data_IF_125067035107
#
_entry.id   IF_125067035107
#
_cell.length_a   1.000
_cell.length_b   1.000
_cell.length_c   1.000
_cell.angle_alpha   90.00
_cell.angle_beta   90.00
_cell.angle_gamma   90.00
#
_symmetry.space_group_name_H-M   'P 1'
#
loop_
_entity.id
_entity.type
_entity.pdbx_description
1 polymer ?
#
# COMPACT_ATOMS: atom_id res chain seq x y z
N UNK A 1 -25.55 2.29 2.32
CA UNK A 1 -25.45 3.60 3.39
C UNK A 1 -24.64 4.28 3.26
N UNK A 2 -24.87 5.90 4.01
CA UNK A 2 -23.97 6.56 3.69
C UNK A 2 -23.30 7.13 5.23
N UNK A 3 -21.81 6.85 5.42
CA UNK A 3 -22.11 7.42 6.91
C UNK A 3 -21.10 8.40 6.94
N UNK A 4 -21.48 9.50 8.11
CA UNK A 4 -20.42 10.63 8.56
C UNK A 4 -20.27 10.48 9.83
N UNK A 5 -18.71 11.15 10.26
CA UNK A 5 -18.27 11.11 11.28
C UNK A 5 -17.94 12.74 11.72
N UNK A 6 -17.99 12.68 13.09
CA UNK A 6 -17.62 14.41 14.16
C UNK A 6 -17.10 13.63 14.86
N UNK A 7 -16.04 14.46 15.69
CA UNK A 7 -15.75 14.91 16.53
C UNK A 7 -15.34 16.03 17.05
N UNK A 8 -16.40 16.43 18.09
CA UNK A 8 -16.39 17.43 19.16
C UNK A 8 -17.20 18.43 18.03
N UNK A 9 -17.80 17.97 17.50
CA UNK A 9 -18.84 18.98 16.41
C UNK A 9 -17.84 19.18 15.26
N UNK A 10 -16.48 18.49 14.94
CA UNK A 10 -15.96 19.18 13.86
C UNK A 10 -16.01 17.89 12.90
N UNK A 11 -16.46 17.87 11.60
CA UNK A 11 -17.08 17.39 10.71
C UNK A 11 -15.86 16.48 10.15
N UNK A 12 -15.46 15.32 9.68
CA UNK A 12 -14.34 14.52 9.17
C UNK A 12 -14.85 13.68 7.73
N UNK A 13 -13.84 14.22 6.90
CA UNK A 13 -14.05 13.15 5.68
C UNK A 13 -13.51 12.32 5.61
N UNK A 14 -14.61 10.92 5.16
CA UNK A 14 -13.99 9.68 5.08
C UNK A 14 -13.92 9.18 4.01
N UNK A 15 -12.69 8.77 3.74
CA UNK A 15 -12.37 8.40 2.44
C UNK A 15 -12.51 6.77 2.15
N UNK A 16 -13.03 6.01 0.93
CA UNK A 16 -13.24 4.53 0.67
C UNK A 16 -11.61 3.93 0.76
N UNK A 17 -11.56 2.90 1.59
CA UNK A 17 -10.32 1.79 0.93
C UNK A 17 -10.54 1.26 -0.62
N UNK A 18 -9.47 1.16 -0.87
CA UNK A 18 -9.62 0.29 -2.45
C UNK A 18 -10.20 -1.21 -2.48
N UNK A 19 -10.57 -1.46 -2.10
CA UNK A 19 -11.86 -2.53 -1.98
C UNK A 19 -13.32 -1.91 -1.98
N UNK A 20 -13.46 -0.69 -1.62
CA UNK A 20 -14.86 0.52 -1.86
C UNK A 20 -15.86 -0.55 -0.82
N UNK A 21 -15.29 -1.95 0.15
CA UNK A 21 -16.46 -1.88 1.05
C UNK A 21 -15.85 -1.64 2.37
N UNK A 22 -14.31 -1.19 2.94
CA UNK A 22 -14.35 -0.26 3.80
C UNK A 22 -13.42 1.02 3.70
N UNK A 23 -13.82 1.96 4.59
CA UNK A 23 -13.39 3.00 5.01
C UNK A 23 -12.08 2.81 5.52
N UNK A 24 -10.85 3.96 4.83
CA UNK A 24 -9.55 3.77 5.26
C UNK A 24 -9.80 4.82 6.85
N UNK A 25 -8.92 4.40 7.94
CA UNK A 25 -8.94 4.93 9.18
C UNK A 25 -9.03 6.22 9.26
N UNK A 26 -9.73 6.37 10.22
CA UNK A 26 -9.73 8.13 10.26
C UNK A 26 -8.72 8.47 11.72
N UNK A 27 -7.25 9.27 10.99
CA UNK A 27 -6.84 9.90 12.42
C UNK A 27 -7.41 10.92 13.31
N UNK A 28 -7.79 10.83 14.59
CA UNK A 28 -8.49 11.71 15.46
C UNK A 28 -7.47 12.55 16.06
N UNK A 29 -6.16 12.37 16.50
CA UNK A 29 -5.29 13.12 17.33
C UNK A 29 -5.89 14.63 16.97
N UNK A 30 -5.77 15.14 16.11
CA UNK A 30 -5.88 16.71 15.66
C UNK A 30 -7.34 17.13 16.00
N UNK A 31 -8.22 16.47 16.03
CA UNK A 31 -9.38 16.80 16.36
C UNK A 31 -9.64 16.95 18.53
N UNK A 32 -8.71 15.93 19.03
CA UNK A 32 -9.06 15.58 20.08
C UNK A 32 -8.66 16.82 21.10
N UNK A 33 -9.24 16.85 22.21
CA UNK A 33 -8.92 18.28 22.88
C UNK A 33 -8.23 17.49 24.33
N UNK A 34 -7.84 17.96 25.54
CA UNK A 34 -7.77 17.44 26.97
C UNK A 34 -9.12 16.87 27.50
N UNK A 35 -9.23 16.35 28.03
CA UNK A 35 -10.27 15.35 29.30
C UNK A 35 -11.23 14.88 27.82
N UNK A 36 -13.02 15.43 28.38
CA UNK A 36 -13.54 14.60 27.43
C UNK A 36 -13.72 14.96 25.37
N UNK A 37 -13.94 14.06 24.77
CA UNK A 37 -14.33 13.93 23.18
C UNK A 37 -15.14 13.20 23.04
N UNK A 38 -16.20 13.98 21.71
CA UNK A 38 -17.31 13.13 21.54
C UNK A 38 -17.18 12.84 20.23
N UNK A 39 -17.14 11.48 19.98
CA UNK A 39 -17.39 10.88 18.51
C UNK A 39 -18.99 10.68 18.10
N UNK A 40 -19.66 11.54 17.08
CA UNK A 40 -21.01 11.19 16.53
C UNK A 40 -20.56 10.73 14.98
N UNK A 41 -21.29 9.63 15.03
CA UNK A 41 -21.29 8.73 13.82
C UNK A 41 -22.85 8.58 13.21
N UNK A 42 -23.05 8.96 12.19
CA UNK A 42 -24.65 9.04 11.46
C UNK A 42 -24.84 8.31 10.61
N UNK A 43 -25.38 7.10 10.66
CA UNK A 43 -25.42 6.12 9.72
C UNK A 43 -26.89 6.26 8.55
N UNK A 44 -26.94 6.60 7.36
CA UNK A 44 -28.05 6.93 6.77
C UNK A 44 -28.06 5.73 5.71
N UNK A 45 -28.95 4.40 6.11
CA UNK A 45 -29.24 3.71 4.86
C UNK A 45 -29.52 4.00 4.06
N UNK A 46 -29.40 3.29 2.73
CA UNK A 46 -30.43 4.10 1.20
C UNK A 46 -31.64 2.87 1.43
N UNK A 47 -32.65 3.31 1.10
CA UNK A 47 -33.83 2.80 1.39
C UNK A 47 -34.01 2.75 -0.42
N UNK A 48 -33.45 2.07 -1.08
CA UNK A 48 -33.82 1.25 -2.51
C UNK A 48 -35.65 1.32 -2.45
N UNK A 49 -35.74 2.10 -2.38
CA UNK A 49 -37.32 2.07 -2.85
C UNK A 49 -37.61 2.18 -4.93
N UNK A 50 -37.77 0.15 -4.98
CA UNK A 50 -37.37 0.41 -6.39
C UNK A 50 -38.78 0.97 -6.71
N UNK A 51 -38.59 2.10 -8.02
CA UNK A 51 -39.38 2.89 -8.82
C UNK A 51 -40.40 1.16 -9.37
N UNK A 52 -41.41 1.93 -8.85
CA UNK A 52 -42.34 1.27 -9.93
C UNK A 52 -43.57 2.49 -9.95
N UNK A 53 -43.92 2.90 -11.53
CA UNK A 53 -44.67 4.06 -12.09
C UNK A 53 -45.91 3.45 -11.75
N UNK A 54 -47.38 3.85 -11.27
CA UNK A 54 -48.13 3.39 -11.04
C UNK A 54 -48.83 4.75 -10.94
N UNK A 55 -49.80 5.20 -11.38
CA UNK A 55 -51.20 6.48 -10.87
C UNK A 55 -52.35 5.23 -11.24
N UNK A 56 -52.73 5.17 -9.79
CA UNK A 56 -54.42 4.91 -9.25
C UNK A 56 -54.42 5.21 -8.33
N UNK A 57 -55.99 6.21 -8.24
CA UNK A 57 -56.72 6.47 -7.19
C UNK A 57 -57.34 5.30 -6.50
N UNK A 58 -57.12 5.08 -5.28
CA UNK A 58 -58.26 3.52 -4.95
C UNK A 58 -57.88 3.43 -3.16
N UNK A 59 -58.52 3.58 -2.48
CA UNK A 59 -58.70 3.51 -0.95
C UNK A 59 -58.92 1.72 -0.46
N UNK A 60 -58.38 1.10 0.14
CA UNK A 60 -58.49 -0.27 0.92
C UNK A 60 -57.79 -0.39 1.73
N UNK A 61 -58.62 -0.98 2.75
CA UNK A 61 -58.11 -1.41 4.20
C UNK A 61 -56.98 -2.53 4.46
N UNK A 62 -56.69 -2.65 5.57
CA UNK A 62 -55.59 -2.78 5.96
C UNK A 62 -55.44 -4.93 5.61
N UNK A 63 -54.48 -5.61 5.19
CA UNK A 63 -54.12 -6.95 4.91
C UNK A 63 -52.44 -6.88 4.89
N UNK A 64 -52.15 -8.22 5.57
CA UNK A 64 -50.39 -8.25 5.71
C UNK A 64 -50.00 -8.86 4.60
N UNK A 65 -48.83 -8.12 3.70
CA UNK A 65 -48.14 -8.29 2.88
C UNK A 65 -46.25 -8.47 3.63
N UNK A 66 -45.97 -9.73 3.63
CA UNK A 66 -44.77 -9.91 4.34
C UNK A 66 -43.45 -9.00 3.49
N UNK A 67 -42.81 -7.81 4.47
CA UNK A 67 -41.82 -7.31 4.02
C UNK A 67 -40.75 -8.33 3.54
N UNK A 68 -40.09 -7.67 1.76
CA UNK A 68 -39.18 -8.64 1.68
C UNK A 68 -37.82 -8.09 2.46
N UNK A 69 -37.24 -9.36 2.89
CA UNK A 69 -35.67 -8.77 3.92
C UNK A 69 -34.92 -8.15 3.33
N UNK A 70 -34.78 -7.64 3.67
CA UNK A 70 -33.28 -6.09 3.59
C UNK A 70 -32.68 -7.03 4.60
N UNK A 71 -32.04 -7.18 4.31
CA UNK A 71 -30.69 -7.61 5.31
C UNK A 71 -29.77 -6.50 6.04
N UNK A 72 -30.07 -6.34 7.29
CA UNK A 72 -29.83 -5.36 7.92
C UNK A 72 -28.32 -4.88 7.50
N UNK A 73 -27.45 -4.12 6.89
CA UNK A 73 -26.06 -4.20 6.64
C UNK A 73 -25.54 -3.83 8.37
N UNK A 74 -24.74 -4.77 8.93
CA UNK A 74 -24.15 -4.82 10.57
C UNK A 74 -22.73 -3.83 9.98
N UNK A 75 -23.05 -2.77 11.19
CA UNK A 75 -21.70 -2.02 10.99
C UNK A 75 -20.58 -2.11 12.18
N UNK A 76 -19.56 -2.31 12.00
CA UNK A 76 -18.69 -2.23 13.08
C UNK A 76 -17.99 -0.77 13.17
N UNK A 77 -17.49 -0.55 14.37
CA UNK A 77 -17.04 0.68 14.67
C UNK A 77 -15.89 0.34 15.84
N UNK A 78 -14.91 0.96 15.32
CA UNK A 78 -13.62 0.44 16.14
C UNK A 78 -12.56 1.80 16.41
N UNK A 79 -12.44 1.78 17.74
CA UNK A 79 -11.77 3.32 18.65
C UNK A 79 -10.82 2.17 18.96
N UNK A 80 -9.32 2.23 18.40
CA UNK A 80 -8.15 1.99 18.97
C UNK A 80 -7.06 3.15 19.46
N UNK A 81 -6.50 3.06 20.73
CA UNK A 81 -5.21 4.64 21.08
C UNK A 81 -4.16 3.52 19.53
N UNK A 82 -3.35 4.03 18.67
CA UNK A 82 -2.51 3.19 18.11
C UNK A 82 -0.46 4.22 18.28
N UNK A 83 0.14 3.84 18.41
CA UNK A 83 1.34 4.18 18.13
C UNK A 83 1.96 4.60 16.75
N UNK A 84 2.35 5.77 16.53
CA UNK A 84 2.74 6.19 14.93
C UNK A 84 3.76 6.37 15.22
N UNK A 85 4.88 5.91 15.00
CA UNK A 85 6.19 6.65 14.79
C UNK A 85 6.73 6.99 14.09
N UNK A 86 8.03 7.73 13.98
CA UNK A 86 8.14 8.83 12.94
C UNK A 86 8.57 8.14 11.71
N UNK A 87 8.45 8.87 10.84
CA UNK A 87 9.36 8.54 9.52
C UNK A 87 11.02 7.95 9.77
N UNK A 88 11.26 8.75 10.60
CA UNK A 88 13.07 8.90 10.96
C UNK A 88 12.91 7.75 12.18
N UNK A 89 12.25 7.56 12.93
CA UNK A 89 11.94 6.43 13.92
C UNK A 89 11.87 5.23 13.13
N UNK A 90 11.05 4.93 12.47
CA UNK A 90 10.90 3.69 11.30
C UNK A 90 12.40 3.58 10.85
N UNK A 91 12.98 4.47 9.85
CA UNK A 91 14.37 4.68 9.06
C UNK A 91 15.49 4.02 9.82
N UNK A 92 15.31 4.64 10.76
CA UNK A 92 16.52 3.90 11.84
C UNK A 92 16.65 2.65 12.25
N UNK A 93 15.51 2.12 12.50
CA UNK A 93 14.90 1.02 13.08
C UNK A 93 15.53 -0.18 11.57
N UNK A 94 15.47 -0.01 10.50
CA UNK A 94 15.45 -0.49 9.36
C UNK A 94 16.71 -0.71 9.34
N UNK A 95 17.86 0.51 9.05
CA UNK A 95 19.10 0.48 9.34
C UNK A 95 20.27 -0.84 9.81
N UNK A 96 19.44 -0.42 11.47
CA UNK A 96 20.06 -1.43 12.07
C UNK A 96 19.60 -2.92 11.87
N UNK A 97 18.11 -3.05 11.75
CA UNK A 97 18.21 -4.74 11.70
C UNK A 97 17.23 -5.26 10.67
N UNK A 98 17.99 -4.47 9.53
CA UNK A 98 17.52 -5.28 7.45
C UNK A 98 18.56 -4.54 6.79
N UNK A 99 19.42 -4.28 7.11
CA UNK A 99 20.67 -4.52 6.49
C UNK A 99 21.18 -5.46 5.77
N UNK A 100 20.97 -5.52 4.11
CA UNK A 100 21.34 -7.48 3.40
C UNK A 100 23.05 -7.09 2.85
N UNK A 101 23.80 -7.99 3.59
CA UNK A 101 25.27 -8.22 3.29
C UNK A 101 25.36 -8.30 2.25
N UNK A 102 26.72 -7.49 1.63
CA UNK A 102 26.93 -7.39 0.11
C UNK A 102 27.29 -8.98 -0.32
N UNK A 103 27.28 -9.70 0.33
CA UNK A 103 27.50 -11.41 -0.61
C UNK A 103 25.89 -11.77 -0.93
N UNK A 104 25.50 -11.57 -0.26
CA UNK A 104 24.10 -12.06 -0.04
C UNK A 104 22.77 -10.92 -1.78
N UNK A 105 23.48 -9.28 -1.56
CA UNK A 105 23.59 -8.56 -2.82
C UNK A 105 24.21 -8.57 -3.93
N UNK A 106 25.05 -9.33 -3.94
CA UNK A 106 25.96 -10.25 -5.04
C UNK A 106 25.22 -11.75 -5.73
N UNK A 107 24.30 -12.16 -4.43
CA UNK A 107 23.64 -13.08 -4.82
C UNK A 107 22.38 -13.28 -5.56
N UNK A 108 21.90 -12.40 -5.65
CA UNK A 108 20.26 -11.97 -6.00
C UNK A 108 20.96 -10.92 -7.42
N UNK A 109 22.22 -10.02 -7.52
CA UNK A 109 22.35 -9.91 -9.17
C UNK A 109 22.81 -11.13 -9.81
N UNK A 110 23.70 -12.17 -9.16
CA UNK A 110 24.14 -13.18 -10.44
C UNK A 110 23.03 -14.08 -10.80
N UNK A 111 21.37 -13.95 -10.27
CA UNK A 111 21.10 -14.51 -10.60
C UNK A 111 19.61 -14.28 -11.51
N UNK A 112 20.18 -12.83 -11.79
CA UNK A 112 19.57 -12.03 -13.12
C UNK A 112 20.51 -12.53 -14.59
N UNK A 113 21.96 -13.00 -14.26
CA UNK A 113 23.00 -13.18 -15.19
C UNK A 113 22.36 -14.76 -15.63
N UNK A 114 21.90 -15.45 -14.86
CA UNK A 114 21.75 -17.40 -15.28
C UNK A 114 20.56 -17.42 -16.09
N UNK A 115 19.80 -16.63 -16.00
CA UNK A 115 18.30 -16.89 -16.63
C UNK A 115 17.76 -17.27 -18.20
N UNK A 116 18.98 -17.51 -18.77
CA UNK A 116 19.19 -18.19 -20.01
C UNK A 116 18.28 -18.71 -20.88
N UNK A 117 17.72 -19.80 -20.51
CA UNK A 117 16.85 -20.77 -20.61
C UNK A 117 15.14 -20.24 -20.88
N UNK A 118 14.92 -19.91 -21.69
CA UNK A 118 13.73 -19.62 -21.64
C UNK A 118 12.54 -21.41 -22.08
N UNK A 119 11.83 -21.79 -20.85
CA UNK A 119 10.85 -22.95 -21.53
C UNK A 119 9.89 -22.28 -22.17
N UNK A 120 10.28 -23.22 -23.60
CA UNK A 120 9.20 -23.69 -24.64
C UNK A 120 9.31 -23.10 -25.80
N UNK A 121 10.28 -22.76 -26.77
CA UNK A 121 10.28 -22.52 -27.99
C UNK A 121 11.67 -23.25 -28.38
N UNK A 122 10.97 -24.75 -28.98
CA UNK A 122 11.70 -25.53 -29.46
C UNK A 122 12.36 -24.65 -30.71
N UNK A 123 13.22 -24.40 -30.72
CA UNK A 123 14.30 -23.96 -31.89
C UNK A 123 14.86 -24.86 -32.81
N UNK A 124 15.33 -25.31 -34.13
CA UNK A 124 15.26 -26.16 -34.47
C UNK A 124 17.45 -25.93 -34.49
N UNK A 125 17.32 -27.16 -33.66
CA UNK A 125 19.20 -26.68 -34.07
C UNK A 125 20.30 -25.91 -32.77
N UNK A 126 21.11 -26.72 -32.15
CA UNK A 126 21.86 -26.11 -30.58
C UNK A 126 22.30 -25.02 -30.79
N UNK A 127 22.57 -24.61 -29.74
CA UNK A 127 23.62 -23.81 -29.12
C UNK A 127 23.83 -22.18 -29.63
N UNK A 128 22.88 -21.31 -29.80
CA UNK A 128 22.59 -20.00 -29.54
C UNK A 128 21.77 -18.94 -28.66
N UNK A 129 21.88 -19.70 -27.33
CA UNK A 129 22.12 -18.76 -26.02
C UNK A 129 22.44 -17.25 -26.06
N UNK A 130 21.95 -16.55 -26.40
CA UNK A 130 22.57 -14.95 -26.01
C UNK A 130 22.25 -14.87 -24.22
N UNK A 131 23.88 -15.19 -23.82
CA UNK A 131 23.97 -14.81 -22.61
C UNK A 131 24.12 -13.17 -22.25
N UNK A 132 23.44 -12.77 -21.35
CA UNK A 132 23.47 -11.49 -20.57
C UNK A 132 24.64 -11.22 -20.03
N UNK A 133 25.45 -10.40 -20.35
CA UNK A 133 26.84 -10.07 -19.94
C UNK A 133 26.65 -8.95 -18.98
N UNK A 134 26.19 -8.11 -19.30
CA UNK A 134 25.63 -6.93 -18.20
C UNK A 134 24.60 -6.39 -18.65
N UNK A 135 24.03 -5.68 -16.96
CA UNK A 135 23.09 -5.09 -16.88
C UNK A 135 23.26 -3.55 -16.07
N UNK A 136 22.32 -2.63 -16.50
CA UNK A 136 22.72 -1.48 -16.59
C UNK A 136 21.85 -0.95 -15.49
N UNK A 137 22.36 -0.23 -14.66
CA UNK A 137 21.08 0.05 -12.84
C UNK A 137 21.44 2.15 -13.04
N UNK A 138 20.27 2.45 -12.50
CA UNK A 138 20.40 3.67 -12.19
C UNK A 138 20.63 3.56 -10.85
N UNK A 139 21.73 5.02 -11.04
CA UNK A 139 21.89 5.25 -9.24
C UNK A 139 20.62 6.31 -9.04
N UNK A 140 20.15 6.79 -9.97
CA UNK A 140 19.06 7.71 -9.09
C UNK A 140 17.63 6.79 -8.56
N UNK A 141 17.03 7.72 -7.70
CA UNK A 141 15.84 6.54 -7.03
C UNK A 141 14.64 6.72 -8.07
N UNK A 142 13.78 5.73 -8.62
CA UNK A 142 12.50 6.07 -9.15
C UNK A 142 11.54 7.28 -8.72
N UNK A 143 11.76 7.16 -7.61
CA UNK A 143 10.00 8.00 -6.83
C UNK A 143 10.92 9.18 -6.53
N UNK A 144 12.10 10.15 -6.47
CA UNK A 144 12.66 11.59 -6.53
C UNK A 144 13.21 11.86 -7.90
N UNK A 145 14.28 10.75 -9.02
CA UNK A 145 14.79 11.17 -9.32
C UNK A 145 15.95 11.63 -9.64
N UNK A 146 16.31 11.73 -8.33
CA UNK A 146 17.79 12.12 -7.07
C UNK A 146 18.56 10.92 -7.04
N UNK A 147 20.20 11.37 -6.89
CA UNK A 147 21.03 10.27 -6.53
C UNK A 147 19.91 9.33 -4.97
N UNK A 148 19.96 8.20 -5.04
CA UNK A 148 19.60 7.13 -4.22
C UNK A 148 20.73 8.24 -3.02
N UNK A 149 20.19 8.12 -1.46
CA UNK A 149 21.41 8.45 -0.74
C UNK A 149 21.20 7.04 0.43
N UNK A 150 19.72 6.23 0.51
CA UNK A 150 20.08 4.93 1.81
C UNK A 150 19.19 3.57 0.04
N UNK A 151 20.05 2.89 -0.17
CA UNK A 151 19.46 2.43 -1.12
C UNK A 151 18.69 0.85 -0.22
N UNK A 152 17.18 1.19 -1.00
CA UNK A 152 16.69 -0.17 -0.38
C UNK A 152 15.40 -1.05 -1.13
N UNK A 153 15.22 -2.13 -1.24
CA UNK A 153 14.90 -3.02 -1.97
C UNK A 153 13.42 -3.75 -1.21
N UNK A 154 12.80 -4.86 -1.79
CA UNK A 154 12.04 -5.45 -0.81
C UNK A 154 12.75 -6.66 -1.25
N UNK A 155 12.15 -7.48 -0.21
CA UNK A 155 13.21 -9.14 -0.05
C UNK A 155 12.33 -9.79 -1.47
N UNK A 156 11.42 -9.80 -1.48
CA UNK A 156 10.78 -10.75 -2.95
C UNK A 156 11.01 -10.20 -4.25
N UNK A 157 11.95 -8.68 -4.34
CA UNK A 157 12.24 -8.63 -5.27
C UNK A 157 13.19 -9.03 -6.33
N UNK A 158 13.17 -9.24 -7.47
CA UNK A 158 14.19 -9.96 -8.20
C UNK A 158 15.01 -8.76 -9.02
N UNK A 159 14.45 -7.69 -9.52
CA UNK A 159 15.27 -6.37 -10.33
C UNK A 159 16.38 -6.50 -8.81
N UNK A 160 17.50 -5.30 -10.02
CA UNK A 160 18.80 -5.08 -8.84
C UNK A 160 18.49 -3.55 -8.86
N UNK A 161 17.50 -3.02 -9.34
CA UNK A 161 17.53 -1.25 -9.27
C UNK A 161 16.76 -1.43 -7.49
N UNK A 162 17.81 -0.16 -6.85
CA UNK A 162 17.40 0.05 -5.72
C UNK A 162 16.51 0.95 -5.31
N UNK A 163 15.73 1.76 -5.02
CA UNK A 163 15.53 2.74 -4.34
C UNK A 163 15.57 3.27 -3.27
N UNK A 164 15.19 4.94 -2.92
CA UNK A 164 15.35 5.97 -1.60
C UNK A 164 15.14 5.14 -1.04
N UNK A 165 14.98 4.89 0.28
CA UNK A 165 14.25 4.06 1.73
C UNK A 165 13.28 4.88 2.28
N UNK A 166 14.36 6.48 2.56
CA UNK A 166 13.15 7.80 2.97
C UNK A 166 12.32 8.23 2.31
N UNK A 167 12.46 8.18 1.05
CA UNK A 167 11.45 8.80 -0.06
C UNK A 167 10.53 7.69 -0.08
N UNK A 168 10.85 6.30 -0.32
CA UNK A 168 9.79 5.14 0.08
C UNK A 168 8.73 5.38 1.13
N UNK A 169 9.39 5.73 2.48
CA UNK A 169 8.81 5.35 3.62
C UNK A 169 7.93 7.06 3.89
N UNK A 170 7.98 8.54 3.21
CA UNK A 170 7.44 9.33 3.20
C UNK A 170 5.95 8.97 2.15
N UNK A 171 6.46 8.56 0.81
CA UNK A 171 5.75 8.20 -0.02
C UNK A 171 4.55 7.21 0.92
N UNK A 172 4.97 5.94 1.56
CA UNK A 172 3.79 4.89 2.18
C UNK A 172 3.26 5.55 3.18
N UNK A 173 3.57 6.54 4.11
CA UNK A 173 3.24 7.35 5.04
C UNK A 173 1.80 8.06 4.66
N UNK A 174 2.23 8.35 3.15
CA UNK A 174 1.22 9.57 2.82
C UNK A 174 -0.08 8.41 2.07
N UNK A 175 0.45 7.54 1.33
CA UNK A 175 -0.35 6.76 0.37
C UNK A 175 -0.81 5.60 0.96
N UNK A 176 -0.50 4.79 1.90
CA UNK A 176 -0.50 3.50 2.50
C UNK A 176 -0.40 2.04 1.44
N UNK A 177 0.16 2.27 0.18
CA UNK A 177 -0.13 1.40 -0.84
C UNK A 177 0.96 0.32 -0.76
N UNK A 178 1.85 0.43 -0.37
CA UNK A 178 2.93 -0.29 0.03
C UNK A 178 3.63 -1.44 -1.15
N UNK A 179 4.00 -0.97 -2.13
CA UNK A 179 4.17 -1.34 -3.01
C UNK A 179 5.61 -0.67 -4.18
N UNK A 180 6.35 -1.95 -4.35
CA UNK A 180 7.63 -1.42 -4.98
C UNK A 180 7.56 -0.47 -6.13
N UNK A 181 8.35 0.54 -6.32
CA UNK A 181 8.54 1.63 -7.33
C UNK A 181 8.92 1.22 -8.41
N UNK A 182 9.64 -0.14 -8.38
CA UNK A 182 10.30 -0.84 -9.58
C UNK A 182 9.46 -2.08 -10.19
N UNK A 183 9.08 -3.15 -9.27
CA UNK A 183 8.09 -3.66 -9.99
C UNK A 183 6.81 -4.30 -9.27
N UNK A 184 6.23 -3.45 -8.60
CA UNK A 184 4.72 -3.15 -8.40
C UNK A 184 4.86 -4.24 -7.05
N UNK A 185 5.01 -5.01 -6.87
CA UNK A 185 5.10 -6.21 -5.70
C UNK A 185 4.81 -5.33 -4.37
N UNK A 186 4.44 -6.36 -3.19
CA UNK A 186 4.25 -6.03 -2.11
C UNK A 186 5.46 -5.86 -1.53
N UNK A 187 5.64 -5.14 -0.59
CA UNK A 187 7.02 -4.28 -0.16
C UNK A 187 6.69 -3.93 1.11
N UNK A 188 6.37 -4.94 2.38
CA UNK A 188 5.87 -3.62 3.60
C UNK A 188 6.99 -4.03 4.13
N UNK A 189 7.00 -3.05 5.12
CA UNK A 189 7.89 -2.58 6.16
C UNK A 189 9.15 -3.73 6.84
N UNK A 190 8.44 -4.45 7.14
CA UNK A 190 9.40 -6.05 7.48
C UNK A 190 10.10 -6.55 6.02
N UNK A 191 9.45 -6.68 4.78
CA UNK A 191 10.33 -7.01 3.78
C UNK A 191 11.21 -5.96 3.11
N UNK A 192 11.39 -5.05 3.65
CA UNK A 192 12.47 -3.90 3.12
C UNK A 192 13.71 -4.46 4.07
N UNK A 193 14.55 -4.11 2.80
CA UNK A 193 16.01 -4.61 2.65
C UNK A 193 17.20 -3.54 2.50
N UNK A 194 18.03 -2.81 3.05
CA UNK A 194 19.03 -1.98 2.54
C UNK A 194 20.35 -2.86 1.87
N UNK A 195 20.56 -2.51 0.87
CA UNK A 195 21.54 -2.96 -0.25
C UNK A 195 22.95 -2.32 0.22
N UNK A 196 23.45 -3.14 0.95
CA UNK A 196 24.91 -2.33 1.31
C UNK A 196 25.68 -2.64 -0.02
N UNK A 197 25.89 -3.68 -0.65
CA UNK A 197 26.79 -3.52 -2.07
C UNK A 197 26.40 -2.49 -2.93
N UNK A 198 24.58 -1.55 -3.61
CA UNK A 198 24.91 -0.71 -4.09
C UNK A 198 25.15 0.96 -2.69
N UNK A 199 24.84 0.26 -1.47
CA UNK A 199 25.27 1.55 -0.88
C UNK A 199 26.85 1.64 -0.51
N UNK A 200 27.83 0.60 -1.26
CA UNK A 200 28.99 1.03 -1.34
C UNK A 200 29.37 1.85 -2.27
N UNK A 201 28.76 1.64 -3.41
CA UNK A 201 28.80 1.71 -4.92
C UNK A 201 28.74 3.28 -4.98
N UNK A 202 27.54 3.92 -4.00
CA UNK A 202 27.08 5.39 -4.53
C UNK A 202 27.83 5.88 -3.04
N UNK A 203 29.00 5.44 -1.99
CA UNK A 203 29.83 6.12 -1.13
C UNK A 203 30.93 6.18 -2.25
N UNK A 204 31.14 5.36 -3.11
CA UNK A 204 32.74 4.82 -3.76
C UNK A 204 32.78 6.15 -4.76
N UNK A 205 31.97 5.99 -5.78
CA UNK A 205 31.36 6.88 -7.03
C UNK A 205 31.08 8.56 -6.56
N UNK A 206 31.44 8.75 -5.36
CA UNK A 206 30.65 10.55 -4.68
C UNK A 206 32.02 10.96 -5.06
N UNK A 207 33.16 10.83 -5.90
CA UNK A 207 34.29 11.55 -6.34
C UNK A 207 33.73 12.20 -8.04
#
# INVERSE_FOLDING_TARGET
ASVQVSVNATPLTIERGDNKTSHKPLYLKHVCQPGRNTIQITVTACCCVSHQEGTRRGRVVAGAAAQPLVSPQSHLFVLQLVHRPSVRSVLQGLIKKRLLPAEHCITKIKRNFSSGTIPGTPGPNGEDGVEQTAIKVSLKCPITFRRIQLPARGHDCRHIQCFDLESYLQLNCERGTWRCPVCNKTALLEGLEVDQYMLGILIYIQK
#
